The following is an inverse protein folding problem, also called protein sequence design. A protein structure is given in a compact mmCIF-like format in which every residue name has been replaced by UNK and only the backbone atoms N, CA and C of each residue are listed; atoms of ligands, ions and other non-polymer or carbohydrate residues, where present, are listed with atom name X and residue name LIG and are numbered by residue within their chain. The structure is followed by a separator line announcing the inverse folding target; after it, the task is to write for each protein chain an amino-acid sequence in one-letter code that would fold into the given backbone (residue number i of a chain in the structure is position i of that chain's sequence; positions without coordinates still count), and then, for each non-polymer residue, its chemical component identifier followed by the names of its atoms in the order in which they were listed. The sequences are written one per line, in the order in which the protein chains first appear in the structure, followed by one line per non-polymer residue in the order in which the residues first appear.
data_IF_397577891348
#
_entry.id   IF_397577891348
#
_cell.length_a   1.000
_cell.length_b   1.000
_cell.length_c   1.000
_cell.angle_alpha   90.00
_cell.angle_beta   90.00
_cell.angle_gamma   90.00
#
_symmetry.space_group_name_H-M   'P 1'
#
loop_
_entity.id
_entity.type
_entity.pdbx_description
1 polymer ?
#
# COMPACT_ATOMS: atom_id res chain seq x y z
N UNK A 1 21.44 -6.11 -10.37
CA UNK A 1 20.18 -7.49 -9.78
C UNK A 1 19.51 -6.68 -8.50
N UNK A 2 18.51 -6.76 -8.52
CA UNK A 2 17.62 -5.81 -7.54
C UNK A 2 16.77 -7.20 -6.55
N UNK A 3 17.00 -7.29 -5.13
CA UNK A 3 16.22 -7.78 -4.87
C UNK A 3 15.87 -7.33 -3.70
N UNK A 4 14.06 -8.31 -3.73
CA UNK A 4 12.92 -7.33 -2.32
C UNK A 4 12.76 -8.97 -1.44
N UNK A 5 12.18 -8.46 -0.28
CA UNK A 5 11.04 -9.05 0.26
C UNK A 5 9.68 -8.61 -0.12
N UNK A 6 9.18 -9.53 0.48
CA UNK A 6 7.33 -9.50 -0.28
C UNK A 6 6.64 -9.58 1.29
N UNK A 7 5.88 -8.93 1.40
CA UNK A 7 4.99 -9.28 3.08
C UNK A 7 3.48 -8.89 2.10
N UNK A 8 2.77 -9.84 3.04
CA UNK A 8 1.49 -9.56 2.17
C UNK A 8 0.72 -9.57 3.76
N UNK A 9 -0.27 -8.56 3.82
CA UNK A 9 -1.48 -7.85 4.96
C UNK A 9 -2.68 -8.06 4.20
N UNK A 10 -3.56 -8.86 5.29
CA UNK A 10 -5.25 -8.72 5.17
C UNK A 10 -5.72 -7.69 6.05
N UNK A 11 -6.86 -6.98 5.81
CA UNK A 11 -7.97 -6.33 6.87
C UNK A 11 -9.28 -6.08 6.36
N UNK A 12 -9.99 -6.20 6.75
CA UNK A 12 -11.19 -6.06 6.77
C UNK A 12 -12.06 -5.01 7.02
N UNK A 13 -13.14 -4.47 6.00
CA UNK A 13 -13.11 -2.78 6.45
C UNK A 13 -14.36 -2.72 5.21
N UNK A 14 -15.06 -1.19 5.41
CA UNK A 14 -16.81 -1.28 4.98
C UNK A 14 -16.21 -0.09 3.94
N UNK A 15 -16.82 0.21 3.03
CA UNK A 15 -16.70 1.23 1.90
C UNK A 15 -17.67 1.39 1.28
N UNK A 16 -18.10 3.19 0.99
CA UNK A 16 -18.60 3.61 0.14
C UNK A 16 -17.98 4.39 -0.61
N UNK A 17 -18.70 4.31 -2.31
CA UNK A 17 -17.88 5.35 -3.57
C UNK A 17 -18.76 6.69 -3.14
N UNK A 18 -20.08 7.19 -2.71
CA UNK A 18 -20.66 8.22 -2.84
C UNK A 18 -21.17 8.31 -1.08
N UNK A 19 -21.05 7.85 -0.15
CA UNK A 19 -20.44 8.22 1.05
C UNK A 19 -22.31 8.14 1.54
N UNK A 20 -23.07 7.11 1.05
CA UNK A 20 -24.41 6.76 1.28
C UNK A 20 -24.33 5.62 2.50
N UNK A 21 -25.13 5.62 3.54
CA UNK A 21 -24.56 4.57 4.36
C UNK A 21 -25.19 3.13 3.95
N UNK A 22 -26.36 3.66 2.89
CA UNK A 22 -27.22 2.02 2.03
C UNK A 22 -26.22 1.76 0.88
N UNK A 23 -24.88 1.76 0.65
CA UNK A 23 -24.60 1.73 -0.28
C UNK A 23 -22.90 1.20 0.23
N UNK A 24 -22.76 1.24 1.36
CA UNK A 24 -21.57 0.58 1.93
C UNK A 24 -21.75 -0.88 1.95
N UNK A 25 -20.23 -1.67 1.72
CA UNK A 25 -20.32 -3.34 1.34
C UNK A 25 -18.51 -3.24 2.30
N UNK A 26 -18.79 -4.11 2.65
CA UNK A 26 -17.31 -4.72 3.15
C UNK A 26 -16.82 -5.71 2.47
N UNK A 27 -15.22 -5.84 2.23
CA UNK A 27 -14.52 -6.55 1.99
C UNK A 27 -13.58 -6.80 2.64
N UNK A 28 -12.88 -8.03 2.15
CA UNK A 28 -11.13 -8.18 2.50
C UNK A 28 -10.32 -7.45 1.65
N UNK A 29 -9.27 -6.63 2.10
CA UNK A 29 -8.53 -6.23 0.98
C UNK A 29 -7.22 -6.38 1.81
N UNK A 30 -6.34 -7.19 0.57
CA UNK A 30 -5.16 -7.88 0.70
C UNK A 30 -3.72 -6.69 0.13
N UNK A 31 -2.97 -6.24 0.87
CA UNK A 31 -1.55 -5.56 0.70
C UNK A 31 -0.42 -6.16 0.57
N UNK A 32 0.20 -6.18 -0.77
CA UNK A 32 1.52 -6.87 -0.81
C UNK A 32 2.60 -5.16 -0.58
N UNK A 33 3.77 -5.79 0.19
CA UNK A 33 4.47 -4.78 0.50
C UNK A 33 5.90 -5.16 -0.34
N UNK A 34 6.63 -4.36 -0.81
CA UNK A 34 8.22 -4.63 -1.82
C UNK A 34 8.85 -4.05 -0.91
N UNK A 35 9.82 -4.61 -0.18
CA UNK A 35 10.55 -3.60 0.35
C UNK A 35 12.17 -4.29 0.11
N UNK A 36 13.14 -3.47 0.60
CA UNK A 36 14.72 -3.43 1.07
C UNK A 36 14.99 -2.97 2.08
N UNK A 37 15.95 -3.22 2.60
CA UNK A 37 17.12 -3.06 3.55
C UNK A 37 17.78 -2.40 3.66
N UNK A 38 18.43 -1.31 3.97
CA UNK A 38 20.15 -0.70 3.92
C UNK A 38 21.15 -1.80 4.15
N UNK A 39 22.15 -1.96 3.34
CA UNK A 39 23.08 -2.94 3.69
C UNK A 39 23.35 -2.53 5.40
N UNK A 40 23.13 -1.10 5.89
CA UNK A 40 23.68 -0.77 7.54
C UNK A 40 22.89 -1.88 7.97
N UNK A 41 21.83 -1.88 7.68
CA UNK A 41 20.35 -2.30 8.62
C UNK A 41 20.18 -3.68 9.19
N UNK A 42 21.47 -4.08 9.49
CA UNK A 42 21.55 -5.59 9.55
C UNK A 42 20.73 -6.15 10.34
N UNK A 43 20.43 -5.72 11.15
CA UNK A 43 19.70 -6.19 12.36
C UNK A 43 17.97 -5.88 12.66
N UNK A 44 17.11 -5.46 11.23
CA UNK A 44 16.15 -5.35 11.01
C UNK A 44 15.74 -6.56 10.64
N UNK A 45 14.63 -6.70 11.65
CA UNK A 45 14.23 -8.26 11.19
C UNK A 45 12.37 -8.18 10.44
N UNK A 46 12.20 -9.30 10.13
CA UNK A 46 10.58 -9.33 9.59
C UNK A 46 10.01 -8.46 10.41
N UNK A 47 10.29 -8.83 11.69
CA UNK A 47 9.34 -8.79 12.79
C UNK A 47 9.29 -7.61 13.40
N UNK A 48 9.98 -6.46 12.91
CA UNK A 48 9.99 -4.97 12.83
C UNK A 48 9.32 -4.55 11.49
N UNK A 49 9.29 -5.14 10.64
CA UNK A 49 8.48 -4.66 9.31
C UNK A 49 7.29 -4.88 9.84
N UNK A 50 7.01 -6.23 10.31
CA UNK A 50 5.10 -6.43 10.64
C UNK A 50 4.81 -5.58 11.65
N UNK A 51 5.34 -5.03 12.65
CA UNK A 51 5.21 -4.20 13.86
C UNK A 51 4.69 -3.08 12.85
N UNK A 52 5.36 -2.18 12.25
CA UNK A 52 5.29 -1.01 11.58
C UNK A 52 4.05 -1.08 10.72
N UNK A 53 4.01 -2.21 10.02
CA UNK A 53 3.06 -2.47 9.14
C UNK A 53 1.46 -2.77 10.07
N UNK A 54 1.57 -3.57 10.78
CA UNK A 54 0.13 -4.30 11.25
C UNK A 54 0.21 -2.53 12.31
N UNK A 55 0.71 -1.95 12.79
CA UNK A 55 0.54 -0.62 13.68
C UNK A 55 -0.30 0.28 12.52
N UNK A 56 0.13 -0.02 11.54
CA UNK A 56 -0.16 1.36 10.50
C UNK A 56 -1.72 0.89 10.02
N UNK A 57 -1.60 -0.17 9.84
CA UNK A 57 -3.29 -0.82 9.48
C UNK A 57 -4.12 -0.94 10.25
N UNK A 58 -3.70 -1.29 11.68
CA UNK A 58 -5.07 -1.20 12.94
C UNK A 58 -5.75 -0.37 12.65
N UNK A 59 -5.91 0.88 12.65
CA UNK A 59 -7.16 1.98 12.50
C UNK A 59 -8.22 1.78 11.53
N UNK A 60 -7.71 0.96 10.39
CA UNK A 60 -8.41 0.50 8.99
C UNK A 60 -8.84 -0.98 9.09
N UNK A 61 -8.76 -1.72 9.86
CA UNK A 61 -9.04 -3.18 10.31
C UNK A 61 -10.33 -2.87 11.09
N UNK A 62 -11.54 -3.32 10.40
CA UNK A 62 -12.89 -3.54 10.91
C UNK A 62 -13.60 -2.04 10.97
N UNK A 63 -12.88 -1.04 10.51
CA UNK A 63 -13.59 0.56 9.93
C UNK A 63 -14.43 0.49 8.77
N UNK A 64 -14.88 1.10 9.15
CA UNK A 64 -15.75 2.17 7.76
C UNK A 64 -14.46 3.21 7.29
N UNK A 65 -14.21 2.94 5.73
CA UNK A 65 -13.06 3.52 5.56
C UNK A 65 -13.29 5.44 5.09
N UNK A 66 -14.66 5.35 4.63
CA UNK A 66 -14.90 6.64 4.78
C UNK A 66 -15.32 7.42 5.60
N UNK A 67 -15.35 6.82 6.70
CA UNK A 67 -15.04 7.76 7.99
C UNK A 67 -13.46 7.99 8.58
N UNK A 68 -12.40 7.16 8.12
CA UNK A 68 -11.34 7.83 8.54
C UNK A 68 -10.81 9.25 8.04
N UNK A 69 -10.04 9.52 8.42
CA UNK A 69 -9.57 11.32 7.80
C UNK A 69 -8.90 11.15 6.53
N UNK A 70 -8.32 10.58 6.36
CA UNK A 70 -7.32 9.98 4.89
C UNK A 70 -8.73 9.56 3.61
N UNK A 71 -9.39 9.71 4.05
CA UNK A 71 -11.23 9.26 3.28
C UNK A 71 -12.02 10.26 3.53
N UNK A 72 -11.97 11.05 4.34
CA UNK A 72 -13.40 12.01 3.91
C UNK A 72 -13.78 12.46 3.09
N UNK A 73 -12.82 13.29 2.20
CA UNK A 73 -12.89 14.19 0.81
C UNK A 73 -12.47 13.18 -0.44
N UNK A 74 -11.63 12.06 0.19
CA UNK A 74 -11.13 11.15 -1.16
C UNK A 74 -12.00 9.86 -0.92
N UNK A 75 -12.40 9.05 -2.36
CA UNK A 75 -13.27 8.01 -2.34
C UNK A 75 -12.23 7.21 -1.94
N UNK A 76 -12.90 6.27 -0.88
CA UNK A 76 -12.06 5.04 -0.66
C UNK A 76 -11.92 4.05 -1.86
N UNK A 77 -12.01 4.34 -2.71
CA UNK A 77 -11.65 2.80 -4.23
C UNK A 77 -10.51 2.34 -4.20
N UNK A 78 -10.32 1.04 -4.76
CA UNK A 78 -8.74 0.51 -4.32
C UNK A 78 -7.36 1.60 -4.39
N UNK A 79 -7.58 2.62 -6.07
CA UNK A 79 -6.52 3.13 -6.45
C UNK A 79 -6.23 4.29 -5.40
N UNK A 80 -7.30 4.98 -4.78
CA UNK A 80 -6.84 6.12 -3.96
C UNK A 80 -6.50 5.50 -2.27
N UNK A 81 -6.77 3.98 -2.40
CA UNK A 81 -6.48 3.53 -1.07
C UNK A 81 -5.18 2.60 -1.35
N UNK A 82 -4.60 2.46 -2.59
CA UNK A 82 -3.22 2.36 -2.63
C UNK A 82 -2.22 3.16 -2.66
N UNK A 83 -2.65 4.69 -3.35
CA UNK A 83 -1.88 5.65 -3.24
C UNK A 83 -1.67 6.39 -1.80
N UNK A 84 -2.52 5.97 -1.10
CA UNK A 84 -2.52 6.99 0.69
C UNK A 84 -2.01 5.33 1.33
N UNK A 85 -1.61 4.30 1.04
CA UNK A 85 -1.00 3.15 2.11
C UNK A 85 0.39 3.10 1.65
N UNK A 86 0.20 3.55 0.33
CA UNK A 86 1.95 3.48 -0.26
C UNK A 86 2.52 4.55 0.52
N UNK A 87 2.22 6.12 0.16
CA UNK A 87 2.97 7.13 0.83
C UNK A 87 2.61 6.95 2.54
N UNK A 88 2.20 6.51 2.69
CA UNK A 88 2.24 6.71 4.14
C UNK A 88 3.18 5.50 4.67
N UNK A 89 3.04 4.32 4.62
CA UNK A 89 4.20 3.11 4.96
C UNK A 89 5.34 3.74 4.41
N UNK A 90 6.01 4.32 3.22
CA UNK A 90 6.83 4.68 2.81
C UNK A 90 7.64 5.44 3.66
N UNK A 91 6.77 6.44 4.13
CA UNK A 91 7.26 6.94 5.15
C UNK A 91 7.75 6.49 6.48
N UNK A 92 6.79 5.60 7.21
CA UNK A 92 6.71 4.77 8.47
C UNK A 92 8.06 3.86 8.24
N UNK A 93 7.55 3.08 7.17
CA UNK A 93 9.40 2.02 6.80
C UNK A 93 10.78 2.77 6.70
N UNK A 94 10.71 3.84 6.14
CA UNK A 94 11.87 4.46 6.02
C UNK A 94 12.34 5.03 7.30
N UNK A 95 12.13 5.14 8.54
CA UNK A 95 12.02 5.33 9.70
C UNK A 95 12.62 4.07 10.45
N UNK A 96 12.48 3.38 9.69
CA UNK A 96 13.26 1.99 10.25
C UNK A 96 14.46 1.68 9.87
N UNK A 97 14.83 2.47 8.62
CA UNK A 97 15.82 1.88 7.37
C UNK A 97 15.20 1.15 6.14
N UNK A 98 13.74 0.81 6.37
CA UNK A 98 13.32 0.01 5.24
C UNK A 98 12.84 0.98 3.80
N UNK A 99 13.57 0.81 2.59
CA UNK A 99 12.36 0.99 1.74
C UNK A 99 11.27 0.42 1.01
N UNK A 100 10.11 1.14 1.01
CA UNK A 100 9.40 1.19 0.25
C UNK A 100 9.57 0.63 -1.30
N UNK A 101 9.54 -0.36 -2.35
CA UNK A 101 9.15 0.14 -3.79
C UNK A 101 8.36 -0.20 -4.45
N UNK A 102 7.31 -0.73 -3.64
CA UNK A 102 6.64 -1.45 -3.85
C UNK A 102 4.97 -1.91 -3.63
N UNK A 103 3.93 -1.53 -3.52
CA UNK A 103 2.45 -1.52 -3.11
C UNK A 103 1.97 -2.16 -4.20
N UNK A 104 1.16 -3.30 -3.64
CA UNK A 104 0.14 -3.87 -4.38
C UNK A 104 -1.30 -3.67 -3.19
N UNK A 105 -2.59 -3.84 -4.07
CA UNK A 105 -3.83 -3.73 -3.36
C UNK A 105 -4.45 -4.48 -3.84
N UNK A 106 -5.96 -4.95 -3.35
CA UNK A 106 -6.68 -6.04 -4.11
C UNK A 106 -8.26 -6.30 -3.14
N UNK A 107 -9.44 -6.18 -3.63
CA UNK A 107 -10.05 -7.31 -2.73
C UNK A 107 -10.51 -8.12 -3.71
N UNK A 108 -10.38 -8.22 -5.01
CA UNK A 108 -10.17 -9.88 -5.74
C UNK A 108 -8.68 -9.75 -6.14
N UNK A 109 -8.37 -10.70 -6.38
CA UNK A 109 -7.01 -11.43 -6.63
C UNK A 109 -6.74 -11.40 -8.53
N UNK A 110 -7.91 -11.31 -9.44
CA UNK A 110 -7.97 -11.04 -10.44
C UNK A 110 -7.62 -9.31 -11.06
N UNK A 111 -8.28 -8.54 -9.79
CA UNK A 111 -8.24 -7.18 -10.43
C UNK A 111 -7.13 -6.66 -9.29
N UNK A 112 -5.49 -6.50 -9.32
CA UNK A 112 -4.54 -5.86 -8.63
C UNK A 112 -4.21 -4.31 -9.08
N UNK A 113 -4.54 -3.06 -8.40
CA UNK A 113 -3.72 -2.16 -8.35
C UNK A 113 -2.46 -2.20 -7.79
N UNK A 114 -1.28 -1.40 -8.33
CA UNK A 114 0.24 -1.06 -8.27
C UNK A 114 0.44 0.14 -7.86
N UNK A 115 1.13 0.45 -7.01
CA UNK A 115 2.16 1.67 -7.26
C UNK A 115 3.51 1.46 -6.90
N UNK A 116 4.55 1.76 -7.69
CA UNK A 116 5.64 1.71 -7.73
C UNK A 116 6.49 2.74 -7.97
N UNK A 117 7.17 3.02 -7.34
CA UNK A 117 8.66 3.88 -7.28
C UNK A 117 9.37 3.70 -8.08
N UNK A 118 9.64 2.51 -8.50
CA UNK A 118 10.23 1.97 -9.40
C UNK A 118 9.92 2.28 -10.71
N UNK A 119 9.73 3.51 -10.88
CA UNK A 119 9.64 3.57 -12.10
C UNK A 119 10.30 3.33 -13.04
N UNK A 120 10.56 3.36 -13.31
CA UNK A 120 10.69 3.53 -14.83
C UNK A 120 10.69 2.88 -15.35
N UNK A 121 9.70 3.29 -15.91
CA UNK A 121 10.04 3.31 -17.39
C UNK A 121 11.02 4.09 -17.18
N UNK A 122 11.80 4.05 -17.53
CA UNK A 122 12.58 4.47 -17.68
C UNK A 122 13.14 4.91 -19.13
N UNK A 123 13.82 5.12 -18.90
CA UNK A 123 14.97 5.66 -20.04
C UNK A 123 14.31 5.24 -21.60
N UNK A 124 14.23 3.99 -21.59
CA UNK A 124 14.26 3.22 -22.91
C UNK A 124 12.67 3.53 -23.37
N UNK A 125 11.49 3.31 -22.30
CA UNK A 125 10.16 3.26 -22.46
C UNK A 125 10.13 5.46 -23.15
N UNK A 126 10.78 6.35 -22.63
CA UNK A 126 11.14 7.48 -23.14
C UNK A 126 11.84 7.21 -24.26
N UNK A 127 12.24 7.18 -24.61
CA UNK A 127 13.04 6.96 -25.91
C UNK A 127 12.40 6.53 -27.22
N UNK A 128 11.48 5.22 -27.28
CA UNK A 128 10.62 5.00 -27.42
C UNK A 128 9.09 5.90 -27.88
N UNK A 129 8.52 6.19 -27.15
CA UNK A 129 7.73 7.74 -27.23
C UNK A 129 8.34 8.97 -27.84
N UNK A 130 9.53 9.00 -28.19
CA UNK A 130 10.15 9.98 -28.89
C UNK A 130 9.92 9.87 -30.26
N UNK A 131 9.40 8.07 -30.72
CA UNK A 131 10.02 7.68 -32.47
C UNK A 131 8.45 7.51 -32.53
#
# INVERSE_FOLDING_TARGET
MQKYYKYQYRFNATHSFDYRREHEHQHTFTITIYVSRDEQAEQIMFYDIDRVVQKYLEPYDHCVLNDQPAFEHLVPNIENMGNVFYEDLKTCLAEIGVHLYQLEIYENPLSIYEVSSRIHLPAAYSVLKQQ
#
